data_IF_149944338294
#
_entry.id   IF_149944338294
#
_cell.length_a   1.000
_cell.length_b   1.000
_cell.length_c   1.000
_cell.angle_alpha   90.00
_cell.angle_beta   90.00
_cell.angle_gamma   90.00
#
_symmetry.space_group_name_H-M   'P 1'
#
loop_
_entity.id
_entity.type
_entity.pdbx_description
1 polymer ?
#
# COMPACT_ATOMS: atom_id res chain seq x y z
N UNK A 1 -17.18 -7.08 33.61
CA UNK A 1 -16.30 -8.07 33.20
C UNK A 1 -16.21 -7.13 31.19
N UNK A 2 -15.17 -6.51 31.17
CA UNK A 2 -14.66 -5.06 29.88
C UNK A 2 -14.45 -6.11 28.76
N UNK A 3 -15.67 -6.00 28.26
CA UNK A 3 -15.22 -6.44 26.16
C UNK A 3 -14.81 -5.71 26.05
N UNK A 4 -13.46 -5.92 25.08
CA UNK A 4 -12.72 -4.97 24.59
C UNK A 4 -13.12 -5.49 23.09
N UNK A 5 -13.81 -4.27 22.30
CA UNK A 5 -14.00 -4.24 21.30
C UNK A 5 -12.95 -4.17 20.15
N UNK A 6 -12.46 -4.98 20.12
CA UNK A 6 -11.26 -5.64 18.77
C UNK A 6 -11.95 -5.68 17.28
N UNK A 7 -11.50 -5.24 16.24
CA UNK A 7 -12.38 -5.37 15.40
C UNK A 7 -12.43 -6.45 15.43
N UNK A 8 -13.53 -6.95 15.00
CA UNK A 8 -14.59 -8.40 14.54
C UNK A 8 -13.69 -9.04 13.93
N UNK A 9 -12.70 -10.15 14.25
CA UNK A 9 -12.03 -11.04 13.63
C UNK A 9 -12.53 -11.43 12.04
N UNK A 10 -13.93 -11.42 11.94
CA UNK A 10 -14.61 -11.26 10.40
C UNK A 10 -13.90 -10.33 9.51
N UNK A 11 -13.86 -9.11 9.88
CA UNK A 11 -13.24 -8.11 9.23
C UNK A 11 -12.01 -8.22 8.66
N UNK A 12 -10.85 -8.82 9.72
CA UNK A 12 -9.52 -9.07 9.25
C UNK A 12 -9.41 -10.05 8.26
N UNK A 13 -10.05 -11.40 8.68
CA UNK A 13 -10.59 -12.20 7.32
C UNK A 13 -10.81 -11.92 6.39
N UNK A 14 -11.97 -10.79 6.34
CA UNK A 14 -12.22 -10.20 4.50
C UNK A 14 -11.61 -9.64 3.91
N UNK A 15 -10.41 -8.74 4.53
CA UNK A 15 -9.36 -7.92 3.78
C UNK A 15 -8.34 -9.04 3.68
N UNK A 16 -8.11 -10.13 4.28
CA UNK A 16 -6.94 -11.03 3.81
C UNK A 16 -7.64 -11.49 2.91
N UNK A 17 -9.04 -11.95 2.48
CA UNK A 17 -9.27 -12.97 1.32
C UNK A 17 -9.77 -11.73 0.24
N UNK A 18 -9.69 -10.78 0.06
CA UNK A 18 -9.84 -9.89 -0.88
C UNK A 18 -8.64 -9.65 -1.54
N UNK A 19 -7.23 -9.52 -0.81
CA UNK A 19 -6.07 -9.65 -1.04
C UNK A 19 -5.70 -10.66 -1.71
N UNK A 20 -6.35 -12.05 -1.36
CA UNK A 20 -5.79 -13.16 -2.36
C UNK A 20 -6.71 -13.20 -3.06
N UNK A 21 -7.69 -13.16 -3.87
CA UNK A 21 -8.57 -13.19 -4.61
C UNK A 21 -7.99 -11.95 -5.88
N UNK A 22 -7.16 -10.70 -5.33
CA UNK A 22 -6.89 -10.03 -6.50
C UNK A 22 -5.44 -10.59 -6.94
N UNK A 23 -4.53 -11.25 -6.32
CA UNK A 23 -3.64 -11.88 -5.84
C UNK A 23 -3.36 -13.27 -7.31
N UNK A 24 -4.72 -14.22 -6.80
CA UNK A 24 -5.10 -15.04 -7.88
C UNK A 24 -4.96 -14.54 -9.07
N UNK A 25 -5.63 -13.52 -9.51
CA UNK A 25 -6.61 -13.07 -10.76
C UNK A 25 -4.88 -12.04 -11.77
N UNK A 26 -4.09 -12.11 -11.05
CA UNK A 26 -2.42 -11.76 -11.56
C UNK A 26 -1.35 -12.46 -11.79
N UNK A 27 -1.58 -13.46 -11.08
CA UNK A 27 -0.32 -14.75 -11.33
C UNK A 27 0.36 -13.92 -10.25
N UNK A 28 0.47 -13.24 -9.64
CA UNK A 28 1.05 -12.58 -8.58
C UNK A 28 1.15 -12.71 -7.12
N UNK A 29 2.04 -13.47 -6.22
CA UNK A 29 1.57 -13.79 -5.02
C UNK A 29 1.44 -12.58 -3.93
N UNK A 30 0.61 -12.54 -3.30
CA UNK A 30 0.22 -11.52 -1.80
C UNK A 30 1.55 -10.88 -1.41
N UNK A 31 2.77 -12.14 -1.11
CA UNK A 31 3.62 -11.54 -0.89
C UNK A 31 4.43 -10.23 -1.62
N UNK A 32 4.25 -10.69 -2.73
CA UNK A 32 5.45 -10.25 -3.90
C UNK A 32 4.51 -8.80 -4.06
N UNK A 33 3.61 -8.62 -3.95
CA UNK A 33 2.62 -7.21 -4.32
C UNK A 33 3.25 -6.52 -2.70
N UNK A 34 2.73 -7.36 -1.68
CA UNK A 34 3.57 -6.16 -0.40
C UNK A 34 4.66 -5.89 -0.46
N UNK A 35 5.71 -6.48 -1.18
CA UNK A 35 7.12 -6.66 -0.93
C UNK A 35 7.17 -5.24 -2.10
N UNK A 36 6.84 -5.15 -3.25
CA UNK A 36 7.00 -4.18 -4.62
C UNK A 36 6.04 -2.76 -3.52
N UNK A 37 5.18 -2.54 -2.97
CA UNK A 37 4.66 -1.91 -2.04
C UNK A 37 5.49 -1.07 -0.93
N UNK A 38 6.40 -2.14 -0.36
CA UNK A 38 7.17 -1.30 1.01
C UNK A 38 8.05 -0.86 -0.13
N UNK A 39 8.77 -1.32 -1.13
CA UNK A 39 9.86 -0.61 -2.14
C UNK A 39 9.33 0.73 -2.92
N UNK A 40 8.24 0.37 -2.99
CA UNK A 40 8.37 1.97 -4.04
C UNK A 40 7.80 3.13 -3.18
N UNK A 41 7.06 2.86 -1.93
CA UNK A 41 7.02 3.34 -0.42
C UNK A 41 8.18 4.01 -0.36
N UNK A 42 9.89 3.01 0.61
CA UNK A 42 11.08 3.76 0.60
C UNK A 42 11.33 4.23 -0.33
N UNK A 43 11.54 4.26 -1.78
CA UNK A 43 12.17 4.80 -2.57
C UNK A 43 11.80 6.54 -2.52
N UNK A 44 10.18 6.54 -2.50
CA UNK A 44 9.65 7.88 -2.80
C UNK A 44 9.92 8.77 -1.32
N UNK A 45 9.70 7.66 -0.06
CA UNK A 45 10.22 8.79 1.15
C UNK A 45 11.97 8.72 1.70
N UNK A 46 12.61 8.38 0.17
CA UNK A 46 14.03 9.37 0.66
C UNK A 46 13.92 10.79 0.01
N UNK A 47 12.39 11.24 -1.01
CA UNK A 47 12.87 12.32 -1.00
C UNK A 47 12.04 13.25 -0.82
N UNK A 48 10.73 12.41 -0.17
CA UNK A 48 9.27 13.28 0.28
C UNK A 48 9.00 12.49 1.37
N UNK A 49 8.13 13.11 2.05
CA UNK A 49 7.51 13.26 3.40
C UNK A 49 5.77 12.34 3.02
N UNK A 50 6.20 10.87 3.20
CA UNK A 50 4.92 9.83 2.36
C UNK A 50 3.86 10.13 3.88
N UNK A 51 2.65 9.81 3.61
CA UNK A 51 1.61 9.59 4.22
C UNK A 51 0.97 8.14 4.46
N UNK A 52 2.20 7.20 4.68
CA UNK A 52 2.18 5.45 3.83
C UNK A 52 0.92 4.85 4.19
N UNK A 53 0.15 5.10 5.31
CA UNK A 53 -1.15 5.00 6.03
C UNK A 53 -2.52 5.00 4.66
N UNK A 54 -2.13 5.79 3.66
CA UNK A 54 -3.10 6.68 2.56
C UNK A 54 -2.70 5.98 1.65
N UNK A 55 -1.52 5.41 1.18
CA UNK A 55 -1.45 4.86 -0.06
C UNK A 55 -2.01 3.49 -0.62
N UNK A 56 -2.21 3.90 -1.89
CA UNK A 56 -3.21 2.89 -2.51
C UNK A 56 -2.61 2.35 -3.76
N UNK A 57 -1.85 0.98 -3.63
CA UNK A 57 -1.89 0.26 -5.36
C UNK A 57 -3.21 -0.38 -6.04
N UNK A 58 -3.21 0.07 -7.04
CA UNK A 58 -4.06 -0.78 -7.90
C UNK A 58 -3.18 -1.44 -9.20
N UNK A 59 -3.57 -3.14 -9.68
CA UNK A 59 -3.17 -3.58 -10.38
C UNK A 59 -4.38 -3.93 -11.91
N UNK A 60 -4.29 -3.68 -12.85
CA UNK A 60 -4.92 -3.45 -13.78
C UNK A 60 -4.64 -4.47 -14.67
N UNK A 61 -5.13 -5.48 -15.01
CA UNK A 61 -5.04 -7.00 -15.21
C UNK A 61 -4.87 -6.69 -16.68
N UNK A 62 -6.03 -5.42 -17.26
CA UNK A 62 -6.61 -5.84 -18.89
C UNK A 62 -4.99 -5.24 -19.45
N UNK A 63 -4.48 -4.60 -19.34
CA UNK A 63 -3.32 -3.62 -19.07
C UNK A 63 -1.67 -3.44 -18.49
N UNK A 64 -1.78 -4.81 -18.29
CA UNK A 64 -0.85 -5.32 -17.02
C UNK A 64 0.13 -3.96 -16.64
N UNK A 65 -0.77 -3.30 -15.47
CA UNK A 65 -0.15 -1.71 -15.70
C UNK A 65 -0.43 -1.09 -13.97
N UNK A 66 0.61 -0.80 -13.26
CA UNK A 66 0.68 -1.12 -11.74
C UNK A 66 0.68 0.75 -11.30
N UNK A 67 -0.40 1.12 -10.82
CA UNK A 67 -0.94 2.10 -10.38
C UNK A 67 -0.66 2.48 -9.31
N UNK A 68 0.51 3.17 -8.63
CA UNK A 68 0.28 3.52 -7.41
C UNK A 68 0.23 5.29 -6.99
N UNK A 69 -0.94 5.18 -6.08
CA UNK A 69 -1.07 7.01 -5.45
C UNK A 69 -0.76 7.00 -3.99
N UNK A 70 0.35 7.79 -3.84
CA UNK A 70 1.32 7.83 -2.91
C UNK A 70 1.22 9.35 -2.31
N UNK A 71 0.13 9.70 -1.23
CA UNK A 71 -0.06 11.08 -1.19
C UNK A 71 1.09 11.50 0.05
N UNK A 72 1.21 12.62 -0.21
CA UNK A 72 2.44 13.71 0.84
C UNK A 72 1.79 14.27 1.80
N UNK A 73 2.79 14.34 2.72
CA UNK A 73 2.35 15.45 3.41
C UNK A 73 2.59 17.10 2.93
N UNK A 74 1.67 17.39 3.07
CA UNK A 74 1.57 18.84 2.80
C UNK A 74 2.71 19.76 3.62
N UNK A 75 4.11 18.97 4.29
CA UNK A 75 5.18 20.41 4.55
C UNK A 75 5.81 20.17 3.50
N UNK A 76 6.22 20.58 2.28
CA UNK A 76 7.18 20.42 1.18
C UNK A 76 8.12 21.77 2.23
N UNK A 77 8.79 21.17 3.12
CA UNK A 77 10.45 21.37 3.65
C UNK A 77 11.31 21.09 1.75
N UNK A 78 11.67 22.10 1.55
CA UNK A 78 12.49 22.22 0.62
C UNK A 78 12.94 21.37 -0.06
N UNK A 79 12.77 20.60 -1.36
CA UNK A 79 13.15 19.71 -2.43
C UNK A 79 14.90 19.53 -1.78
N UNK A 80 15.68 18.89 -2.05
CA UNK A 80 16.81 18.24 -2.04
C UNK A 80 17.33 18.95 -2.82
N UNK A 81 18.80 19.90 -2.36
CA UNK A 81 19.87 20.65 -2.65
C UNK A 81 20.02 19.36 -3.11
N UNK A 82 20.32 20.05 -4.76
CA UNK A 82 20.76 18.96 -5.52
C UNK A 82 22.26 18.80 -5.36
N UNK A 83 23.34 18.22 -6.05
CA UNK A 83 24.49 17.84 -6.25
C UNK A 83 24.93 19.33 -6.79
#
# INVERSE_FOLDING_TARGET
MIHFRNKRSGHVAKDRLKLLLVSERLDCSPQMMTMLQNDMVRAVSRYFTVQEQKVEIRYLKDTTTVLAKIPLKADIQESYPGF
#
